data_IF_156226707788
#
_entry.id   IF_156226707788
#
_cell.length_a   1.000
_cell.length_b   1.000
_cell.length_c   1.000
_cell.angle_alpha   90.00
_cell.angle_beta   90.00
_cell.angle_gamma   90.00
#
_symmetry.space_group_name_H-M   'P 1'
#
loop_
_entity.id
_entity.type
_entity.pdbx_description
1 polymer ?
#
# COMPACT_ATOMS: atom_id res chain seq x y z
N UNK A 1 -4.01 10.44 9.32
CA UNK A 1 -4.47 11.78 8.60
C UNK A 1 -5.37 11.62 7.07
N UNK A 2 -4.02 11.07 6.29
CA UNK A 2 -4.16 11.08 4.84
C UNK A 2 -5.43 10.36 4.31
N UNK A 3 -5.92 9.24 4.84
CA UNK A 3 -6.78 8.51 4.59
C UNK A 3 -8.39 9.28 5.17
N UNK A 4 -8.07 10.25 5.96
CA UNK A 4 -9.62 10.86 6.36
C UNK A 4 -9.65 12.24 5.54
N UNK A 5 -9.11 12.90 4.60
CA UNK A 5 -9.36 13.14 3.78
C UNK A 5 -10.41 12.68 2.49
N UNK A 6 -9.56 11.81 2.28
CA UNK A 6 -10.32 10.65 1.12
C UNK A 6 -11.16 10.29 1.11
N UNK A 7 -11.45 9.65 2.36
CA UNK A 7 -12.32 9.09 2.58
C UNK A 7 -13.97 10.15 2.89
N UNK A 8 -13.26 11.09 3.47
CA UNK A 8 -14.37 12.22 3.22
C UNK A 8 -14.77 12.52 1.85
N UNK A 9 -14.03 13.08 1.01
CA UNK A 9 -14.25 13.30 -0.69
C UNK A 9 -14.87 12.72 -1.60
N UNK A 10 -14.66 10.88 -0.81
CA UNK A 10 -14.97 9.85 -1.37
C UNK A 10 -16.61 9.28 -0.94
N UNK A 11 -16.84 9.91 0.34
CA UNK A 11 -17.94 9.34 0.96
C UNK A 11 -19.14 10.42 0.47
N UNK A 12 -18.59 11.88 0.35
CA UNK A 12 -19.47 13.18 0.37
C UNK A 12 -19.82 13.34 -1.77
N UNK A 13 -19.18 11.82 -2.10
CA UNK A 13 -19.40 12.00 -3.67
C UNK A 13 -18.37 13.20 -4.49
N UNK A 14 -18.14 13.94 -3.91
CA UNK A 14 -16.88 14.92 -4.61
C UNK A 14 -15.91 14.21 -5.24
N UNK A 15 -15.66 13.24 -5.29
CA UNK A 15 -14.23 12.40 -5.91
C UNK A 15 -14.85 10.43 -5.82
N UNK A 16 -14.73 10.62 -7.13
CA UNK A 16 -15.09 9.12 -7.22
C UNK A 16 -14.25 8.28 -8.19
N UNK A 17 -13.10 7.75 -7.58
CA UNK A 17 -12.14 7.14 -8.16
C UNK A 17 -12.88 5.44 -8.69
N UNK A 18 -12.10 4.82 -9.57
CA UNK A 18 -12.95 3.80 -9.80
C UNK A 18 -12.14 2.65 -8.55
N UNK A 19 -13.24 2.13 -8.27
CA UNK A 19 -12.71 0.80 -7.09
C UNK A 19 -11.69 0.04 -7.08
N UNK A 20 -11.68 -0.75 -8.33
CA UNK A 20 -11.05 -1.66 -8.71
C UNK A 20 -9.08 -0.77 -8.65
N UNK A 21 -9.01 0.11 -9.44
CA UNK A 21 -7.88 0.79 -9.50
C UNK A 21 -7.29 0.86 -7.86
N UNK A 22 -8.56 1.58 -7.29
CA UNK A 22 -8.17 2.01 -5.37
C UNK A 22 -7.73 0.37 -4.86
N UNK A 23 -8.03 -0.53 -4.96
CA UNK A 23 -8.03 -1.44 -4.34
C UNK A 23 -7.02 -2.51 -4.85
N UNK A 24 -6.69 -2.30 -6.27
CA UNK A 24 -5.51 -2.56 -6.99
C UNK A 24 -3.92 -2.06 -6.30
N UNK A 25 -4.33 -0.60 -5.91
CA UNK A 25 -3.22 -0.08 -5.68
C UNK A 25 -2.64 -0.04 -4.11
N UNK A 26 -3.94 -0.35 -3.37
CA UNK A 26 -3.94 -0.92 -2.31
C UNK A 26 -3.22 -2.34 -2.54
N UNK A 27 -3.35 -3.14 -2.88
CA UNK A 27 -2.91 -4.56 -3.09
C UNK A 27 -1.06 -3.80 -3.34
N UNK A 28 -1.05 -3.13 -4.48
CA UNK A 28 0.59 -2.68 -5.01
C UNK A 28 1.48 -1.71 -3.66
N UNK A 29 0.76 -1.06 -2.40
CA UNK A 29 1.30 -0.59 -1.56
C UNK A 29 1.88 -1.75 -0.99
N UNK A 30 1.09 -2.66 -0.51
CA UNK A 30 1.84 -3.74 0.51
C UNK A 30 3.07 -4.97 -0.07
N UNK A 31 3.47 -4.70 -1.84
CA UNK A 31 4.13 -5.10 -2.50
C UNK A 31 4.96 -4.31 -2.36
N UNK A 32 5.21 -2.94 -2.45
CA UNK A 32 6.51 -2.05 -2.79
C UNK A 32 6.83 -2.02 -1.31
N UNK A 33 6.26 -2.06 -0.09
CA UNK A 33 6.61 -1.82 1.71
C UNK A 33 7.37 -2.70 1.67
N UNK A 34 6.74 -3.97 1.39
CA UNK A 34 7.72 -5.42 1.67
C UNK A 34 8.65 -5.72 0.65
N UNK A 35 8.95 -5.27 -0.69
CA UNK A 35 9.97 -5.42 -1.10
C UNK A 35 11.40 -4.22 -0.36
N UNK A 36 10.68 -3.35 0.13
CA UNK A 36 11.69 -2.10 0.71
C UNK A 36 12.00 -3.00 2.32
N UNK A 37 10.87 -3.83 2.90
CA UNK A 37 11.69 -4.58 4.05
C UNK A 37 12.79 -5.54 3.72
N UNK A 38 12.72 -6.15 2.47
CA UNK A 38 13.80 -7.08 2.48
C UNK A 38 15.02 -6.46 1.45
N UNK A 39 14.72 -5.40 0.82
CA UNK A 39 15.65 -4.92 0.23
C UNK A 39 16.68 -4.21 1.13
N UNK A 40 15.88 -3.58 2.29
CA UNK A 40 17.25 -3.00 3.41
C UNK A 40 18.07 -3.81 3.95
N UNK A 41 17.06 -5.23 4.28
CA UNK A 41 17.94 -6.54 5.34
C UNK A 41 19.03 -7.18 4.21
N UNK A 42 18.85 -7.04 3.21
CA UNK A 42 19.90 -8.11 2.49
C UNK A 42 20.62 -6.60 1.67
N UNK A 43 20.49 -5.40 2.16
CA UNK A 43 21.01 -4.69 1.08
C UNK A 43 21.38 -4.68 -0.41
N UNK A 44 20.18 -5.52 -0.97
CA UNK A 44 20.41 -4.95 -2.53
C UNK A 44 19.22 -4.61 -2.90
N UNK A 45 18.68 -3.00 -2.78
CA UNK A 45 18.03 -2.56 -3.31
C UNK A 45 18.08 -2.36 -4.84
N UNK A 46 19.51 -1.94 -5.34
CA UNK A 46 19.39 -1.84 -6.99
C UNK A 46 18.97 -3.39 -7.25
N UNK A 47 19.09 -4.66 -6.75
CA UNK A 47 18.55 -5.76 -7.64
C UNK A 47 17.19 -6.18 -7.46
N UNK A 48 16.53 -5.15 -6.42
CA UNK A 48 14.90 -5.46 -6.43
C UNK A 48 14.80 -4.39 -7.18
N UNK A 49 14.92 -3.11 -7.17
CA UNK A 49 14.75 -2.32 -7.75
C UNK A 49 14.84 -2.56 -9.92
N UNK A 50 15.96 -3.07 -9.88
CA UNK A 50 15.72 -3.68 -11.63
C UNK A 50 15.14 -4.58 -11.59
N UNK A 51 14.54 -5.78 -10.88
CA UNK A 51 13.76 -6.62 -11.01
C UNK A 51 12.35 -5.84 -11.31
N UNK A 52 12.25 -5.15 -10.63
CA UNK A 52 10.87 -4.58 -10.41
C UNK A 52 10.86 -3.95 -12.02
N UNK A 53 11.55 -3.12 -12.26
CA UNK A 53 11.63 -2.53 -13.63
C UNK A 53 11.55 -3.33 -14.42
N UNK A 54 12.60 -4.44 -14.61
CA UNK A 54 12.42 -5.35 -15.36
C UNK A 54 11.10 -6.06 -15.82
N UNK A 55 10.47 -6.73 -14.64
CA UNK A 55 8.57 -6.90 -14.32
C UNK A 55 7.67 -5.63 -15.22
N UNK A 56 7.67 -4.51 -14.48
CA UNK A 56 7.21 -3.43 -15.13
C UNK A 56 7.21 -3.40 -16.59
N UNK A 57 8.16 -3.36 -17.10
CA UNK A 57 8.54 -3.45 -18.53
C UNK A 57 7.93 -5.01 -19.56
N UNK A 58 8.10 -5.84 -18.59
CA UNK A 58 7.44 -7.00 -19.04
C UNK A 58 5.83 -7.12 -19.64
N UNK A 59 5.22 -6.40 -18.11
CA UNK A 59 3.85 -5.99 -18.43
C UNK A 59 3.68 -4.82 -19.34
N UNK A 60 4.45 -3.51 -19.43
CA UNK A 60 4.01 -2.86 -20.54
C UNK A 60 4.37 -3.16 -21.59
N UNK A 61 4.74 -4.58 -21.80
CA UNK A 61 5.01 -5.34 -23.75
C UNK A 61 4.01 -5.83 -23.65
N UNK A 62 3.20 -6.77 -22.37
CA UNK A 62 2.17 -7.47 -22.93
C UNK A 62 0.74 -6.54 -22.75
N UNK A 63 0.76 -5.10 -21.99
CA UNK A 63 -0.70 -4.70 -22.08
C UNK A 63 -0.46 -4.22 -23.43
N UNK A 64 0.85 -3.32 -24.12
CA UNK A 64 0.50 -2.35 -25.19
C UNK A 64 0.69 -3.33 -26.31
N UNK A 65 0.76 -5.05 -26.57
CA UNK A 65 -0.02 -5.99 -27.24
C UNK A 65 -1.34 -6.15 -27.29
N UNK A 66 -1.74 -6.30 -26.28
CA UNK A 66 -3.07 -6.28 -26.01
C UNK A 66 -4.28 -5.41 -26.46
N UNK A 67 -3.79 -3.93 -26.05
CA UNK A 67 -4.67 -3.14 -26.20
C UNK A 67 -5.28 -2.64 -25.69
N UNK A 68 -4.73 -2.49 -23.95
CA UNK A 68 -5.69 -1.39 -23.24
C UNK A 68 -4.95 -0.42 -22.82
N UNK A 69 -4.56 0.60 -23.66
CA UNK A 69 -4.05 2.00 -23.38
C UNK A 69 -4.35 2.42 -22.37
N UNK A 70 -5.75 2.17 -21.70
CA UNK A 70 -6.15 2.83 -19.76
C UNK A 70 -5.14 2.18 -19.40
N UNK A 71 -4.83 0.77 -18.90
CA UNK A 71 -3.88 0.21 -18.20
C UNK A 71 -2.27 1.28 -18.15
N UNK A 72 -1.49 1.53 -19.41
CA UNK A 72 -0.56 1.58 -20.03
C UNK A 72 -0.30 2.63 -18.60
N UNK A 73 -0.17 3.85 -18.90
CA UNK A 73 -0.56 5.10 -18.31
C UNK A 73 -0.03 4.97 -16.98
N UNK A 74 -1.40 4.11 -16.12
CA UNK A 74 -1.17 3.59 -14.76
C UNK A 74 0.02 2.73 -14.26
N UNK A 75 0.81 1.59 -15.32
CA UNK A 75 1.58 0.82 -15.14
C UNK A 75 2.85 1.89 -14.97
N UNK A 76 2.78 2.33 -15.81
CA UNK A 76 4.17 3.20 -16.40
C UNK A 76 4.53 4.40 -14.87
N UNK A 77 3.28 4.82 -14.59
CA UNK A 77 3.01 5.54 -13.64
C UNK A 77 3.68 4.52 -11.83
N UNK A 78 3.48 3.49 -11.69
CA UNK A 78 3.55 2.86 -10.51
C UNK A 78 5.06 2.09 -10.83
N UNK A 79 5.39 2.01 -12.07
CA UNK A 79 6.69 1.29 -12.35
C UNK A 79 7.63 2.36 -11.88
N UNK A 80 7.57 3.33 -12.06
CA UNK A 80 8.60 4.72 -12.32
C UNK A 80 8.22 5.21 -10.78
N UNK A 81 7.21 5.42 -10.47
CA UNK A 81 6.98 5.55 -8.83
C UNK A 81 7.94 4.55 -8.21
N UNK A 82 8.03 3.39 -7.71
CA UNK A 82 8.22 2.23 -7.08
C UNK A 82 10.07 2.23 -7.71
N UNK A 83 10.55 2.29 -8.73
CA UNK A 83 11.54 2.84 -9.23
C UNK A 83 12.14 3.39 -8.15
N UNK A 84 11.78 4.75 -8.70
CA UNK A 84 12.14 6.16 -7.83
C UNK A 84 12.39 6.01 -6.52
N UNK A 85 11.21 5.02 -5.70
CA UNK A 85 11.02 4.81 -3.71
C UNK A 85 12.12 3.95 -3.66
N UNK A 86 12.23 2.65 -4.49
CA UNK A 86 13.57 1.76 -3.92
C UNK A 86 14.90 2.86 -3.72
N UNK A 87 15.14 3.39 -5.10
CA UNK A 87 16.72 4.01 -5.14
C UNK A 87 16.60 5.05 -4.23
N UNK A 88 15.31 6.20 -4.11
CA UNK A 88 15.87 6.73 -3.03
C UNK A 88 15.83 6.34 -0.93
N UNK A 89 14.77 5.11 -1.00
CA UNK A 89 14.97 4.55 0.36
C UNK A 89 16.56 3.71 0.60
N UNK A 90 17.45 3.67 -0.40
CA UNK A 90 18.57 3.12 -0.42
C UNK A 90 19.56 4.12 0.17
N UNK A 91 19.26 5.96 -0.15
CA UNK A 91 20.25 7.11 -0.05
C UNK A 91 19.92 7.65 0.92
N UNK A 92 18.66 7.88 1.31
CA UNK A 92 17.94 8.48 2.62
C UNK A 92 17.17 7.55 3.24
N UNK A 93 17.42 7.23 4.74
CA UNK A 93 16.73 6.70 5.34
C UNK A 93 16.48 8.14 6.06
N UNK A 94 15.99 8.83 5.59
CA UNK A 94 15.04 9.98 6.71
C UNK A 94 13.90 10.12 6.66
N UNK A 95 13.56 10.02 8.30
CA UNK A 95 12.03 9.96 8.69
C UNK A 95 10.88 10.74 7.23
N UNK A 96 11.93 11.82 6.58
CA UNK A 96 10.50 12.50 5.78
C UNK A 96 10.00 12.07 4.98
N UNK A 97 10.83 10.86 4.18
CA UNK A 97 10.69 10.05 2.61
C UNK A 97 9.23 9.27 3.16
N UNK A 98 9.61 8.22 4.52
CA UNK A 98 8.83 6.90 5.14
C UNK A 98 7.27 8.35 5.42
N UNK A 99 7.43 9.50 5.55
CA UNK A 99 6.63 10.12 6.20
C UNK A 99 5.33 10.80 4.65
N UNK A 100 6.20 11.29 3.81
CA UNK A 100 5.84 11.07 2.50
C UNK A 100 4.70 10.04 2.07
N UNK A 101 5.96 9.04 1.73
CA UNK A 101 4.97 7.76 1.26
C UNK A 101 3.93 7.30 1.60
N UNK A 102 4.20 7.46 2.94
CA UNK A 102 2.75 6.91 3.66
C UNK A 102 1.81 7.89 4.09
N UNK A 103 1.72 8.98 4.10
CA UNK A 103 0.68 10.08 3.67
C UNK A 103 0.29 9.88 2.11
N UNK A 104 0.68 9.43 1.07
CA UNK A 104 -0.23 8.82 -0.37
C UNK A 104 -0.63 7.82 -0.29
N UNK A 105 -0.31 7.00 0.37
CA UNK A 105 -0.66 5.48 0.34
C UNK A 105 -2.03 5.64 1.69
N UNK A 106 -1.81 6.51 2.60
CA UNK A 106 -2.96 6.79 3.61
C UNK A 106 -4.23 7.48 2.68
N UNK A 107 -3.43 8.41 1.51
CA UNK A 107 -5.11 8.98 0.65
C UNK A 107 -5.51 7.90 0.04
N UNK A 108 -4.56 6.94 -1.05
CA UNK A 108 -5.36 6.23 -1.79
C UNK A 108 -6.83 5.31 -0.70
N UNK A 109 -6.00 4.55 0.21
CA UNK A 109 -6.16 3.44 1.16
C UNK A 109 -7.92 4.32 1.89
N UNK A 110 -7.77 5.30 2.06
CA UNK A 110 -9.09 6.63 2.40
C UNK A 110 -10.29 6.48 1.20
N UNK A 111 -9.77 6.02 0.13
CA UNK A 111 -10.77 6.05 -1.46
C UNK A 111 -11.57 4.49 -1.24
N UNK A 112 -10.77 3.80 -0.50
CA UNK A 112 -10.82 2.22 -0.98
C UNK A 112 -12.15 2.36 0.28
N UNK A 113 -11.83 2.64 1.64
CA UNK A 113 -12.89 2.89 2.52
C UNK A 113 -14.06 3.79 2.23
N UNK A 114 -14.07 4.69 1.27
CA UNK A 114 -15.05 5.84 0.69
C UNK A 114 -16.20 4.55 0.23
N UNK A 115 -15.71 3.53 -0.84
CA UNK A 115 -16.56 2.88 -1.23
C UNK A 115 -17.19 2.16 -0.44
N UNK A 116 -16.47 1.43 0.08
CA UNK A 116 -17.43 0.34 1.28
C UNK A 116 -18.41 1.52 1.91
N UNK A 117 -17.89 2.51 2.54
CA UNK A 117 -19.14 3.66 3.08
C UNK A 117 -20.02 3.97 2.87
N UNK A 118 -19.72 4.12 1.39
CA UNK A 118 -20.89 4.24 0.18
C UNK A 118 -22.00 2.84 0.21
N UNK A 119 -21.79 1.88 -0.08
CA UNK A 119 -22.04 1.11 -0.18
C UNK A 119 -23.26 0.61 0.85
N UNK A 120 -23.13 1.21 2.15
CA UNK A 120 -24.08 1.31 3.43
C UNK A 120 -25.38 1.69 3.08
N UNK A 121 -25.61 2.34 2.32
CA UNK A 121 -26.55 3.79 1.71
C UNK A 121 -27.01 4.58 2.78
N UNK A 122 -25.57 4.86 4.03
CA UNK A 122 -26.48 6.00 4.99
C UNK A 122 -27.19 7.37 4.21
N UNK A 123 -28.06 7.41 4.72
CA UNK A 123 -28.92 8.79 5.08
C UNK A 123 -28.34 9.85 5.03
N UNK A 124 -28.30 10.85 4.10
CA UNK A 124 -27.46 12.12 4.47
C UNK A 124 -27.41 12.99 5.67
N UNK A 125 -28.76 12.75 6.47
CA UNK A 125 -28.28 13.27 7.93
C UNK A 125 -27.16 12.53 8.86
N UNK A 126 -26.98 11.66 8.59
CA UNK A 126 -26.28 10.09 9.52
C UNK A 126 -24.56 10.52 8.61
N UNK A 127 -24.29 10.81 7.36
CA UNK A 127 -23.40 10.15 6.58
C UNK A 127 -22.18 11.62 7.31
N UNK A 128 -22.48 12.46 7.64
CA UNK A 128 -21.15 12.98 8.76
C UNK A 128 -20.87 12.59 10.02
N UNK A 129 -21.74 12.05 10.84
CA UNK A 129 -21.21 11.49 11.75
C UNK A 129 -21.20 9.93 11.88
N UNK A 130 -21.36 9.38 10.82
CA UNK A 130 -20.72 8.04 10.49
C UNK A 130 -19.11 8.42 9.94
N UNK A 131 -18.97 9.04 9.23
CA UNK A 131 -17.43 8.86 8.76
C UNK A 131 -16.87 10.07 9.53
N UNK A 132 -16.99 10.34 10.88
CA UNK A 132 -16.74 10.94 11.76
C UNK A 132 -16.07 9.73 12.71
N UNK A 133 -17.35 9.08 13.12
CA UNK A 133 -16.92 7.84 13.82
C UNK A 133 -16.77 6.64 13.09
N UNK A 134 -16.04 6.51 12.15
CA UNK A 134 -15.72 5.67 11.29
C UNK A 134 -13.80 6.18 11.45
N UNK A 135 -13.76 7.19 11.01
CA UNK A 135 -12.32 8.00 11.42
C UNK A 135 -11.60 7.50 12.82
N UNK A 136 -12.71 7.98 13.75
CA UNK A 136 -11.90 7.61 15.20
C UNK A 136 -11.73 6.03 15.62
N UNK A 137 -12.74 5.12 14.88
CA UNK A 137 -12.67 3.62 14.95
C UNK A 137 -11.76 3.35 14.24
N UNK A 138 -11.09 3.29 12.93
CA UNK A 138 -9.89 2.85 12.20
C UNK A 138 -8.61 3.24 12.64
N UNK A 139 -8.43 4.88 13.61
CA UNK A 139 -7.33 5.13 14.12
C UNK A 139 -7.19 4.92 15.29
N UNK A 140 -8.16 4.27 15.99
CA UNK A 140 -8.14 3.66 17.71
C UNK A 140 -8.08 1.67 17.14
N UNK A 141 -8.00 1.47 15.93
CA UNK A 141 -8.15 0.15 16.07
C UNK A 141 -6.44 -0.44 15.04
N UNK A 142 -5.75 0.68 14.81
CA UNK A 142 -4.62 0.93 14.30
C UNK A 142 -4.09 0.96 14.94
N UNK A 143 -4.10 2.01 16.48
CA UNK A 143 -3.16 2.08 17.41
C UNK A 143 -3.09 0.61 18.07
N UNK A 144 -4.17 0.10 17.94
CA UNK A 144 -3.99 -1.06 19.12
C UNK A 144 -3.34 -2.52 18.16
N UNK A 145 -3.22 -2.57 17.05
CA UNK A 145 -2.76 -3.77 16.06
C UNK A 145 -1.00 -2.65 16.44
N UNK A 146 -1.16 -1.62 16.13
CA UNK A 146 0.51 -1.18 16.10
C UNK A 146 0.85 -1.81 17.62
N UNK A 147 0.27 -1.28 18.43
CA UNK A 147 0.58 -1.80 20.05
C UNK A 147 0.61 -3.56 20.21
N UNK A 148 -0.37 -4.08 19.77
CA UNK A 148 0.04 -5.45 19.67
C UNK A 148 1.05 -6.02 18.46
N UNK A 149 1.47 -5.99 18.08
CA UNK A 149 2.34 -5.82 16.74
C UNK A 149 3.85 -5.98 17.52
N UNK A 150 4.11 -4.31 18.42
CA UNK A 150 5.22 -3.91 18.84
C UNK A 150 5.49 -4.90 20.05
N UNK A 151 4.37 -5.26 20.85
CA UNK A 151 4.52 -6.27 22.08
C UNK A 151 4.92 -7.79 21.16
N UNK A 152 4.26 -8.41 19.92
CA UNK A 152 4.99 -9.84 19.30
C UNK A 152 6.25 -9.42 19.24
N UNK A 153 6.30 -8.26 18.35
CA UNK A 153 8.05 -8.13 17.71
C UNK A 153 8.81 -8.14 18.87
N UNK A 154 8.79 -7.42 20.22
CA UNK A 154 9.58 -7.20 21.18
C UNK A 154 9.71 -9.06 22.09
N UNK A 155 8.41 -9.45 21.98
CA UNK A 155 8.90 -11.09 22.73
C UNK A 155 9.64 -11.75 21.38
N UNK A 156 9.56 -11.74 20.10
CA UNK A 156 9.82 -13.00 19.01
C UNK A 156 11.55 -12.38 18.94
N UNK A 157 11.43 -10.58 19.01
CA UNK A 157 13.18 -10.35 19.12
C UNK A 157 14.38 -10.80 20.03
N UNK A 158 13.28 -11.11 21.36
CA UNK A 158 14.33 -11.61 22.28
C UNK A 158 14.39 -13.11 22.17
N UNK A 159 13.86 -14.14 22.05
CA UNK A 159 13.58 -15.68 21.77
C UNK A 159 14.18 -16.33 20.88
N UNK A 160 14.23 -15.29 19.31
CA UNK A 160 14.97 -16.10 18.42
C UNK A 160 16.28 -14.75 17.90
N UNK A 161 16.82 -14.14 18.77
CA UNK A 161 18.03 -13.22 18.13
C UNK A 161 18.68 -13.49 16.94
N UNK A 162 18.95 -14.51 16.68
CA UNK A 162 20.02 -15.03 15.64
C UNK A 162 19.68 -14.88 14.27
N UNK A 163 18.01 -15.28 14.15
CA UNK A 163 17.12 -15.60 13.28
C UNK A 163 16.05 -14.54 12.97
N UNK A 164 16.59 -13.69 13.65
CA UNK A 164 15.09 -12.51 13.26
C UNK A 164 14.83 -11.90 12.18
N UNK A 165 16.10 -11.38 11.35
CA UNK A 165 16.10 -10.93 10.31
C UNK A 165 15.41 -11.92 9.39
N UNK A 166 16.00 -13.17 9.09
CA UNK A 166 14.89 -14.28 8.64
C UNK A 166 13.28 -14.36 8.94
N UNK A 167 12.93 -14.49 10.17
CA UNK A 167 11.83 -14.15 10.19
C UNK A 167 10.68 -12.99 9.60
N UNK A 168 11.39 -11.73 9.41
CA UNK A 168 10.92 -10.36 9.27
C UNK A 168 11.30 -10.40 7.55
N UNK A 169 12.56 -10.90 6.62
CA UNK A 169 12.47 -11.34 5.32
C UNK A 169 10.99 -12.54 4.83
N UNK A 170 11.18 -13.56 5.76
CA UNK A 170 9.86 -14.73 5.44
C UNK A 170 8.58 -13.74 5.49
N UNK A 171 8.13 -12.90 6.77
CA UNK A 171 7.03 -12.48 6.55
C UNK A 171 6.46 -11.31 5.63
N UNK A 172 7.40 -10.82 5.58
CA UNK A 172 7.87 -9.59 4.16
C UNK A 172 7.18 -10.38 2.59
N UNK A 173 8.01 -11.23 2.81
CA UNK A 173 7.78 -12.43 1.82
C UNK A 173 6.80 -12.62 1.17
N UNK A 174 5.59 -13.42 2.06
CA UNK A 174 4.56 -13.54 2.74
C UNK A 174 3.24 -12.59 2.47
N UNK A 175 3.44 -10.99 3.57
CA UNK A 175 2.88 -10.03 2.76
C UNK A 175 3.18 -9.74 1.47
N UNK A 176 4.30 -9.55 1.01
CA UNK A 176 4.44 -9.07 -0.60
C UNK A 176 3.44 -10.26 -1.81
N UNK A 177 3.39 -11.82 -1.57
CA UNK A 177 2.94 -12.43 -2.14
C UNK A 177 1.15 -12.61 -1.84
N UNK A 178 0.62 -11.64 -1.04
CA UNK A 178 -0.70 -11.54 -1.07
C UNK A 178 -0.87 -10.38 -1.58
N UNK A 179 -0.16 -9.26 -1.28
CA UNK A 179 -0.14 -7.74 -1.96
C UNK A 179 -0.27 -8.18 -3.89
N UNK A 180 0.18 -9.28 -4.02
CA UNK A 180 0.44 -9.00 -6.00
C UNK A 180 -0.86 -9.87 -5.85
N UNK A 181 -1.05 -11.21 -5.21
CA UNK A 181 -2.43 -11.76 -5.50
C UNK A 181 -3.61 -10.88 -5.31
N UNK A 182 -4.03 -10.43 -4.34
CA UNK A 182 -4.79 -9.08 -4.53
C UNK A 182 -4.82 -7.78 -5.65
N UNK A 183 -3.49 -7.68 -5.94
CA UNK A 183 -3.51 -7.04 -6.91
C UNK A 183 -3.92 -7.36 -8.39
N UNK A 184 -3.17 -8.23 -8.67
CA UNK A 184 -3.39 -9.32 -10.03
C UNK A 184 -5.42 -9.76 -9.77
N UNK A 185 -5.53 -10.16 -9.08
CA UNK A 185 -7.36 -10.08 -8.78
C UNK A 185 -8.21 -8.56 -9.14
N UNK A 186 -7.50 -7.63 -8.89
CA UNK A 186 -8.22 -6.65 -8.99
C UNK A 186 -8.06 -5.98 -10.51
N UNK A 187 -6.65 -6.15 -10.89
CA UNK A 187 -6.58 -5.81 -12.48
C UNK A 187 -6.84 -6.86 -13.66
N UNK A 188 -7.64 -7.93 -13.46
CA UNK A 188 -8.04 -8.32 -14.24
C UNK A 188 -9.82 -8.51 -14.02
#
# INVERSE_FOLDING_TARGET
MGHSLTLALGALDLIKPASQLVEALIGYSIIIISLEVVASLTSAHRLYSNSLALFSLFLIIIFGFFGTDKFLIGIIGISLFSYCYLMLSSVHKGFSLTLVVTCMFGLIHGFGFAGNLSSIGLMQDRLLPAIFGFNIGVELGQLLIIFAMYVVYSLISKIIKEKFDFVRVATASVLSSIGMFWFLERMV
#
